data_IF_307687019967
#
_entry.id   IF_307687019967
#
_cell.length_a   1.000
_cell.length_b   1.000
_cell.length_c   1.000
_cell.angle_alpha   90.00
_cell.angle_beta   90.00
_cell.angle_gamma   90.00
#
_symmetry.space_group_name_H-M   'P 1'
#
loop_
_entity.id
_entity.type
_entity.pdbx_description
1 polymer ?
#
# COMPACT_ATOMS: atom_id res chain seq x y z
N UNK A 1 1.59 -8.85 10.31
CA UNK A 1 3.05 -8.89 10.54
C UNK A 1 3.19 -8.35 11.78
N UNK A 2 4.53 -8.74 12.38
CA UNK A 2 5.02 -8.20 13.56
C UNK A 2 6.58 -8.65 13.62
N UNK A 3 7.56 -7.14 13.87
CA UNK A 3 8.99 -7.06 13.75
C UNK A 3 9.14 -7.69 12.14
N UNK A 4 8.72 -7.62 11.53
CA UNK A 4 8.94 -8.03 9.65
C UNK A 4 8.43 -9.47 9.56
N UNK A 5 7.82 -9.94 10.52
CA UNK A 5 7.82 -11.23 10.44
C UNK A 5 6.58 -11.78 10.08
N UNK A 6 5.69 -12.30 9.10
CA UNK A 6 4.21 -12.55 8.92
C UNK A 6 4.03 -13.81 10.09
N UNK A 7 2.96 -13.28 10.76
CA UNK A 7 2.52 -13.89 12.13
C UNK A 7 0.99 -14.69 11.90
N UNK A 8 0.31 -14.26 10.53
CA UNK A 8 -0.88 -14.46 9.73
C UNK A 8 -1.54 -14.09 8.40
N UNK A 9 -2.02 -15.07 8.09
CA UNK A 9 -2.78 -14.71 7.27
C UNK A 9 -4.39 -13.98 6.98
N UNK A 10 -4.82 -13.29 6.11
CA UNK A 10 -6.14 -13.28 6.27
C UNK A 10 -6.65 -14.26 5.88
N UNK A 11 -8.09 -14.39 6.58
CA UNK A 11 -8.72 -15.45 6.15
C UNK A 11 -10.39 -15.63 6.38
N UNK A 12 -10.73 -16.14 5.56
CA UNK A 12 -12.95 -16.14 6.21
C UNK A 12 -12.39 -17.95 6.98
N UNK A 13 -14.05 -18.42 7.83
CA UNK A 13 -14.10 -19.76 7.91
C UNK A 13 -14.10 -20.63 6.97
N UNK A 14 -14.46 -20.34 5.50
CA UNK A 14 -14.61 -21.01 4.52
C UNK A 14 -12.99 -21.87 4.07
N UNK A 15 -11.81 -20.80 3.90
CA UNK A 15 -10.63 -20.87 3.43
C UNK A 15 -9.99 -21.64 4.91
N UNK A 16 -10.37 -21.09 5.76
CA UNK A 16 -9.58 -21.68 7.21
C UNK A 16 -9.59 -23.29 7.33
N UNK A 17 -10.61 -23.75 7.03
CA UNK A 17 -11.44 -25.19 6.98
C UNK A 17 -10.86 -25.92 6.13
N UNK A 18 -10.72 -25.55 4.49
CA UNK A 18 -10.11 -25.54 3.67
C UNK A 18 -8.53 -25.42 3.68
N UNK A 19 -8.41 -24.94 4.23
CA UNK A 19 -6.25 -25.30 4.80
C UNK A 19 -6.36 -26.42 5.69
N UNK A 20 -7.05 -26.38 6.50
CA UNK A 20 -6.52 -27.14 8.06
C UNK A 20 -7.15 -28.70 7.32
N UNK A 21 -8.10 -28.99 6.74
CA UNK A 21 -8.49 -30.22 6.24
C UNK A 21 -7.95 -30.46 4.83
N UNK A 22 -7.32 -30.02 4.06
CA UNK A 22 -6.50 -30.72 2.62
C UNK A 22 -5.68 -31.89 3.33
N UNK A 23 -5.69 -32.73 2.78
CA UNK A 23 -4.44 -33.43 3.25
C UNK A 23 -2.98 -33.44 2.68
N UNK A 24 -3.15 -32.49 1.69
CA UNK A 24 -1.48 -32.14 0.89
C UNK A 24 -1.31 -30.89 1.98
N UNK A 25 -1.92 -30.49 2.53
CA UNK A 25 -1.44 -28.77 3.27
C UNK A 25 -0.58 -28.85 3.84
N UNK A 26 -0.07 -29.84 4.41
CA UNK A 26 1.85 -29.71 4.94
C UNK A 26 2.68 -29.98 4.04
N UNK A 27 2.32 -31.04 2.71
CA UNK A 27 3.32 -30.60 1.75
C UNK A 27 3.53 -29.37 0.96
N UNK A 28 2.21 -28.55 0.67
CA UNK A 28 2.10 -27.38 0.19
C UNK A 28 2.71 -25.99 0.95
N UNK A 29 2.71 -26.32 2.55
CA UNK A 29 3.13 -24.85 3.46
C UNK A 29 4.46 -25.35 3.82
N UNK A 30 5.05 -26.13 4.10
CA UNK A 30 5.89 -26.52 4.70
C UNK A 30 6.04 -26.96 6.39
N UNK A 31 4.80 -26.57 6.71
CA UNK A 31 4.61 -26.71 7.69
C UNK A 31 3.34 -27.81 8.49
N UNK A 32 2.97 -28.02 9.16
CA UNK A 32 1.72 -28.18 9.85
C UNK A 32 0.67 -27.43 10.00
N UNK A 33 -0.27 -27.03 9.09
CA UNK A 33 -1.33 -26.66 9.57
C UNK A 33 -2.06 -26.33 11.10
N UNK A 34 -2.16 -27.74 11.62
CA UNK A 34 -2.77 -27.76 12.57
C UNK A 34 -1.75 -27.11 14.13
N UNK A 35 -0.73 -27.40 13.63
CA UNK A 35 0.21 -26.23 14.99
C UNK A 35 0.09 -24.89 14.41
N UNK A 36 -0.41 -24.31 13.34
CA UNK A 36 -0.13 -23.29 12.68
C UNK A 36 -1.42 -22.94 12.68
N UNK A 37 -2.69 -23.31 12.85
CA UNK A 37 -3.82 -22.74 13.12
C UNK A 37 -4.48 -21.43 13.68
N UNK A 38 -3.51 -20.94 14.47
CA UNK A 38 -3.47 -19.29 14.69
C UNK A 38 -3.52 -18.50 13.48
N UNK A 39 -2.67 -18.63 12.73
CA UNK A 39 -2.07 -17.94 11.40
C UNK A 39 -3.19 -18.09 10.46
N UNK A 40 -4.41 -18.66 10.39
CA UNK A 40 -5.28 -19.21 9.37
C UNK A 40 -6.83 -18.84 10.10
N UNK A 41 -6.45 -18.43 11.70
CA UNK A 41 -7.71 -17.56 12.18
C UNK A 41 -8.53 -16.77 11.26
N UNK A 42 -10.30 -17.48 11.09
CA UNK A 42 -11.05 -16.84 10.54
C UNK A 42 -11.40 -15.13 10.96
N UNK A 43 -11.02 -14.44 10.57
CA UNK A 43 -11.36 -12.82 11.21
C UNK A 43 -11.56 -11.76 10.05
N UNK A 44 -11.54 -12.43 8.63
CA UNK A 44 -11.42 -11.41 7.35
C UNK A 44 -12.98 -11.95 6.56
N UNK A 45 -13.63 -12.10 6.74
CA UNK A 45 -14.27 -12.92 6.47
C UNK A 45 -15.60 -11.78 5.82
N UNK A 46 -15.72 -11.49 4.66
CA UNK A 46 -16.95 -9.89 4.51
C UNK A 46 -17.72 -10.52 3.44
N UNK A 47 -18.97 -9.96 2.99
CA UNK A 47 -19.65 -10.12 2.23
C UNK A 47 -20.10 -9.04 0.98
N UNK A 48 -18.75 -8.42 0.65
CA UNK A 48 -18.70 -7.25 -0.59
C UNK A 48 -19.65 -7.72 -2.07
N UNK A 49 -20.66 -6.55 -2.25
CA UNK A 49 -20.80 -6.57 -3.17
C UNK A 49 -20.07 -5.82 -4.37
N UNK A 50 -20.38 -5.67 -5.60
CA UNK A 50 -19.67 -4.87 -6.59
C UNK A 50 -19.93 -3.63 -6.66
N UNK A 51 -18.98 -2.95 -6.70
CA UNK A 51 -18.86 -1.44 -6.60
C UNK A 51 -19.43 -0.65 -4.73
N UNK A 52 -19.06 -1.66 -4.05
CA UNK A 52 -18.82 -1.52 -2.41
C UNK A 52 -20.43 -1.79 -1.95
N UNK A 53 -20.13 -1.70 -0.51
CA UNK A 53 -21.33 -2.50 0.13
C UNK A 53 -21.24 -3.85 0.86
N UNK A 54 -21.84 -3.82 1.83
CA UNK A 54 -21.83 -5.21 2.58
C UNK A 54 -23.72 -6.16 2.10
N UNK A 55 -23.30 -6.98 1.30
CA UNK A 55 -24.71 -7.72 0.89
C UNK A 55 -25.00 -9.19 1.42
N UNK A 56 -26.37 -9.58 1.88
CA UNK A 56 -26.36 -10.69 2.35
C UNK A 56 -26.40 -11.66 1.39
N UNK A 57 -26.55 -11.23 -0.16
CA UNK A 57 -26.56 -12.29 -0.84
C UNK A 57 -25.41 -12.86 -1.38
N UNK A 58 -24.25 -12.06 -1.01
CA UNK A 58 -22.90 -12.16 -1.31
C UNK A 58 -22.18 -13.49 -0.41
N UNK A 59 -21.34 -14.27 -1.42
CA UNK A 59 -20.60 -15.31 -0.95
C UNK A 59 -19.01 -14.73 -0.34
N UNK A 60 -19.40 -14.90 1.17
CA UNK A 60 -17.90 -14.44 1.89
C UNK A 60 -16.66 -14.49 0.95
N UNK A 61 -16.23 -13.41 0.87
CA UNK A 61 -14.55 -13.62 0.49
C UNK A 61 -13.72 -12.99 1.40
N UNK A 62 -12.75 -12.87 1.29
CA UNK A 62 -11.38 -12.29 2.44
C UNK A 62 -11.14 -10.84 1.69
N UNK A 63 -11.27 -10.20 3.03
CA UNK A 63 -10.81 -9.05 2.31
C UNK A 63 -10.11 -7.87 4.06
N UNK A 64 -9.56 -7.03 3.68
CA UNK A 64 -9.02 -6.24 4.84
C UNK A 64 -10.55 -5.20 5.11
N UNK A 65 -10.32 -4.57 6.73
CA UNK A 65 -11.21 -3.98 6.54
C UNK A 65 -10.26 -2.35 6.80
N UNK A 66 -9.81 -2.13 8.10
CA UNK A 66 -8.86 -1.02 8.93
C UNK A 66 -7.65 -1.61 8.45
N UNK A 67 -6.76 -0.63 7.50
CA UNK A 67 -5.82 -0.45 7.23
C UNK A 67 -4.66 0.06 8.40
N UNK A 68 -3.59 -0.40 9.11
CA UNK A 68 -3.03 0.54 10.05
C UNK A 68 -1.40 -0.07 9.85
N UNK A 69 -1.18 1.24 9.48
CA UNK A 69 0.62 0.85 9.60
C UNK A 69 1.51 1.94 10.25
N UNK A 70 1.98 1.18 11.45
CA UNK A 70 2.62 2.02 12.60
C UNK A 70 3.96 2.75 11.77
N UNK A 71 3.82 3.86 12.76
CA UNK A 71 5.19 4.47 12.61
C UNK A 71 6.07 4.34 13.81
N UNK A 72 7.06 5.17 13.14
CA UNK A 72 8.29 5.08 14.05
C UNK A 72 9.42 6.70 14.11
N UNK A 73 9.07 7.73 13.21
CA UNK A 73 9.24 8.57 13.12
C UNK A 73 8.24 9.66 13.49
N UNK A 74 9.28 10.82 14.16
CA UNK A 74 7.61 11.52 15.34
C UNK A 74 7.22 12.21 14.48
N UNK A 75 7.76 13.12 13.63
CA UNK A 75 7.82 14.36 12.70
C UNK A 75 7.69 14.49 11.19
N UNK A 76 6.93 15.56 10.28
CA UNK A 76 7.04 15.09 8.99
C UNK A 76 8.97 16.04 8.74
N UNK A 77 9.12 16.97 9.34
CA UNK A 77 10.69 17.02 9.49
C UNK A 77 11.66 16.56 9.34
N UNK A 78 11.52 15.46 10.39
CA UNK A 78 12.49 14.27 10.57
C UNK A 78 12.41 13.58 9.46
N UNK A 79 11.02 13.41 8.79
CA UNK A 79 10.78 12.51 7.56
C UNK A 79 12.06 13.22 5.93
N UNK A 80 11.86 14.85 5.93
CA UNK A 80 11.93 15.25 5.32
C UNK A 80 13.78 15.50 5.28
N UNK A 81 14.59 15.02 6.59
CA UNK A 81 15.67 15.01 6.79
C UNK A 81 16.13 13.93 6.56
N UNK A 82 15.42 12.76 7.07
CA UNK A 82 16.11 11.41 6.38
C UNK A 82 16.01 11.41 4.71
N UNK A 83 15.18 12.20 3.61
CA UNK A 83 15.67 12.43 2.11
C UNK A 83 16.30 13.07 2.03
N UNK A 84 17.31 13.99 2.75
CA UNK A 84 17.67 15.37 2.18
C UNK A 84 17.31 15.76 1.16
N UNK A 85 17.91 15.31 -0.12
CA UNK A 85 17.57 16.46 -1.27
C UNK A 85 16.59 15.32 -2.29
N UNK A 86 15.37 15.44 -2.76
CA UNK A 86 13.85 14.92 -3.13
C UNK A 86 12.91 15.60 -3.51
N UNK A 87 12.09 14.64 -3.17
CA UNK A 87 10.49 14.76 -4.10
C UNK A 87 9.86 14.43 -2.93
N UNK A 88 9.19 15.92 -2.11
CA UNK A 88 7.89 15.79 -1.11
C UNK A 88 6.22 15.55 -2.11
N UNK A 89 6.19 14.32 -2.05
CA UNK A 89 4.45 13.52 -2.53
C UNK A 89 3.33 13.76 -1.87
N UNK A 90 2.60 14.71 -2.13
CA UNK A 90 1.76 15.05 -1.20
C UNK A 90 0.80 14.54 -1.71
N UNK A 91 -0.25 14.26 -3.39
CA UNK A 91 -1.24 13.90 -3.93
C UNK A 91 -0.60 12.77 -5.29
N UNK A 92 -1.50 11.68 -5.60
CA UNK A 92 -1.31 11.12 -6.73
C UNK A 92 -2.65 10.22 -7.16
N UNK A 93 -2.59 10.69 -8.69
CA UNK A 93 -3.82 10.14 -9.16
C UNK A 93 -3.58 9.52 -9.97
N UNK A 94 -4.59 8.37 -10.78
CA UNK A 94 -4.50 7.08 -11.13
C UNK A 94 -3.27 5.79 -11.18
N UNK A 95 -3.90 5.62 -10.12
CA UNK A 95 -2.58 4.82 -9.73
C UNK A 95 -3.64 3.46 -9.42
N UNK A 96 -2.71 2.94 -10.91
CA UNK A 96 -3.46 1.27 -11.10
C UNK A 96 -1.82 0.38 -11.40
N UNK A 97 -2.14 -1.63 -11.10
CA UNK A 97 -1.15 -2.14 -11.48
C UNK A 97 -1.26 -1.95 -13.42
N UNK A 98 0.10 -2.09 -13.42
CA UNK A 98 0.61 -2.33 -15.05
C UNK A 98 0.38 -3.43 -16.02
N UNK A 99 1.52 -4.43 -15.16
CA UNK A 99 1.81 -5.85 -15.48
C UNK A 99 1.08 -6.90 -14.54
N UNK A 100 -0.26 -6.81 -13.93
CA UNK A 100 -0.86 -6.97 -13.11
C UNK A 100 -0.87 -7.43 -11.58
N UNK A 101 -2.00 -7.59 -10.77
CA UNK A 101 -1.57 -7.41 -9.24
C UNK A 101 -0.39 -8.14 -8.58
N UNK A 102 0.19 -9.65 -9.21
CA UNK A 102 1.07 -9.70 -8.54
C UNK A 102 2.34 -9.59 -9.18
N UNK A 103 2.61 -8.98 -10.07
CA UNK A 103 3.83 -8.18 -10.51
C UNK A 103 4.24 -7.02 -9.48
N UNK A 104 3.65 -6.63 -9.14
CA UNK A 104 3.81 -4.96 -8.10
C UNK A 104 3.98 -4.26 -8.73
N UNK A 105 3.83 -3.81 -10.27
CA UNK A 105 4.34 -2.60 -10.92
C UNK A 105 3.05 -1.85 -11.11
N UNK A 106 3.89 -0.58 -10.88
CA UNK A 106 2.65 0.42 -10.52
C UNK A 106 2.95 1.65 -11.46
N UNK A 107 1.87 2.50 -12.05
CA UNK A 107 2.07 3.62 -12.42
C UNK A 107 1.10 4.65 -11.78
N UNK A 108 1.66 5.87 -11.45
CA UNK A 108 0.70 7.18 -10.82
C UNK A 108 1.36 8.29 -11.73
N UNK A 109 0.31 9.48 -11.49
CA UNK A 109 0.54 10.84 -11.67
C UNK A 109 0.67 11.63 -10.38
N UNK A 110 1.44 12.66 -10.46
CA UNK A 110 1.54 13.10 -9.33
C UNK A 110 0.38 14.45 -9.44
N UNK A 111 -0.16 15.21 -8.34
CA UNK A 111 -1.44 15.62 -8.94
C UNK A 111 -1.24 17.12 -8.29
N UNK A 112 -0.88 16.73 -7.16
CA UNK A 112 -1.17 18.25 -6.04
C UNK A 112 -0.08 18.14 -4.87
N UNK A 113 -0.07 19.55 -4.18
CA UNK A 113 0.43 19.12 -3.03
C UNK A 113 1.72 18.58 -2.79
N UNK A 114 2.53 18.73 -3.83
CA UNK A 114 3.98 18.37 -3.89
C UNK A 114 5.10 19.28 -4.04
N UNK A 115 6.40 19.21 -3.49
CA UNK A 115 7.22 19.91 -3.41
C UNK A 115 8.64 19.72 -3.71
N UNK A 116 9.37 20.05 -3.81
CA UNK A 116 11.20 19.69 -4.06
C UNK A 116 11.71 19.77 -2.43
N UNK A 117 11.86 18.79 -2.12
CA UNK A 117 13.20 19.14 -1.12
C UNK A 117 14.63 19.36 -1.36
N UNK A 118 14.79 20.44 -0.62
CA UNK A 118 16.37 20.65 -0.77
C UNK A 118 16.90 20.81 0.84
N UNK A 119 17.91 20.22 1.30
CA UNK A 119 18.21 20.35 2.87
C UNK A 119 17.73 19.36 3.70
N UNK A 120 16.40 19.01 3.56
CA UNK A 120 15.79 18.03 4.34
C UNK A 120 14.29 18.82 4.35
N UNK A 121 14.08 19.75 3.57
CA UNK A 121 13.37 20.93 3.71
C UNK A 121 12.57 21.25 2.98
N UNK A 122 11.19 21.62 2.58
CA UNK A 122 9.99 21.81 1.45
C UNK A 122 10.59 23.08 0.79
N UNK A 123 10.74 23.51 -0.52
CA UNK A 123 10.91 24.18 -1.28
C UNK A 123 10.10 24.41 -2.17
N UNK A 124 10.36 24.56 -3.31
CA UNK A 124 9.52 24.67 -4.82
C UNK A 124 8.47 23.71 -4.58
N UNK A 125 7.30 24.31 -4.89
CA UNK A 125 6.13 23.69 -5.64
C UNK A 125 6.11 22.71 -6.93
N UNK A 126 5.81 21.53 -7.24
CA UNK A 126 5.76 20.94 -8.37
C UNK A 126 4.93 21.54 -9.04
N UNK A 127 4.47 21.79 -10.49
CA UNK A 127 3.72 21.85 -11.58
C UNK A 127 2.38 20.40 -11.22
N UNK A 128 1.38 20.45 -10.94
CA UNK A 128 0.50 19.15 -11.72
C UNK A 128 1.00 18.79 -12.90
N UNK A 129 0.90 17.41 -12.70
CA UNK A 129 0.48 16.42 -13.91
C UNK A 129 1.79 16.86 -14.46
N UNK A 130 2.88 16.99 -13.80
CA UNK A 130 4.35 16.86 -14.95
C UNK A 130 5.04 15.99 -14.81
N UNK A 131 4.70 15.17 -13.47
CA UNK A 131 5.51 13.95 -13.35
C UNK A 131 4.95 12.63 -13.12
N UNK A 132 5.42 11.72 -13.62
CA UNK A 132 4.63 10.03 -13.36
C UNK A 132 5.57 9.23 -12.98
N UNK A 133 4.82 8.59 -11.55
CA UNK A 133 5.56 7.61 -11.16
C UNK A 133 5.45 6.03 -11.89
N UNK A 134 6.79 5.74 -12.03
CA UNK A 134 6.46 4.42 -12.42
C UNK A 134 7.43 3.30 -11.99
N UNK A 135 6.93 2.18 -11.02
CA UNK A 135 8.17 1.66 -10.16
C UNK A 135 7.35 0.76 -9.70
N UNK A 136 7.94 -0.54 -9.06
CA UNK A 136 7.33 -2.06 -8.22
C UNK A 136 7.38 -1.16 -6.95
N UNK A 137 5.85 -1.68 -6.71
CA UNK A 137 5.69 -2.14 -4.99
C UNK A 137 6.96 -2.55 -3.59
N UNK A 138 7.46 -3.59 -4.33
CA UNK A 138 8.35 -3.97 -3.99
C UNK A 138 9.76 -3.39 -3.50
N UNK A 139 10.40 -2.40 -4.53
CA UNK A 139 11.34 -1.51 -4.26
C UNK A 139 11.31 -0.40 -3.65
N UNK A 140 9.66 -0.17 -3.73
CA UNK A 140 9.34 1.12 -2.72
C UNK A 140 9.80 0.27 -1.36
N UNK A 141 8.92 -0.68 -1.05
CA UNK A 141 8.92 -1.13 0.35
C UNK A 141 10.24 -1.27 0.74
N UNK A 142 10.80 -1.68 -0.08
CA UNK A 142 12.54 -2.02 0.36
C UNK A 142 13.81 -0.96 0.65
N UNK A 143 12.89 0.58 -0.27
CA UNK A 143 13.36 1.76 -0.15
C UNK A 143 13.30 2.67 1.01
N UNK A 144 12.68 1.85 1.95
CA UNK A 144 12.35 3.02 3.15
C UNK A 144 12.89 3.00 4.29
N UNK A 145 13.26 4.58 4.55
CA UNK A 145 13.82 4.94 5.53
C UNK A 145 13.18 5.49 7.04
N UNK A 146 12.15 5.87 6.51
CA UNK A 146 11.05 6.03 7.73
C UNK A 146 9.93 6.24 7.43
N UNK A 147 9.19 5.80 8.21
CA UNK A 147 7.46 5.77 8.67
C UNK A 147 7.22 6.39 9.64
N UNK A 148 6.44 7.73 9.25
CA UNK A 148 5.63 8.76 10.62
C UNK A 148 4.87 7.93 11.21
N UNK A 149 4.50 8.68 12.78
CA UNK A 149 3.96 7.94 13.23
C UNK A 149 2.35 8.89 13.47
N UNK A 150 2.39 9.94 12.92
CA UNK A 150 0.96 10.07 12.67
C UNK A 150 0.16 9.69 11.31
N UNK A 151 -0.38 8.55 11.54
CA UNK A 151 -1.19 7.70 10.22
C UNK A 151 -2.47 8.95 10.10
N UNK A 152 -2.71 9.00 9.03
CA UNK A 152 -4.15 9.81 8.38
C UNK A 152 -5.36 8.71 7.48
N UNK A 153 -6.50 9.27 8.15
CA UNK A 153 -7.51 8.32 7.12
C UNK A 153 -7.83 8.87 5.27
N UNK A 154 -7.14 7.48 4.58
CA UNK A 154 -6.86 7.67 3.42
C UNK A 154 -7.85 7.14 2.87
N UNK A 155 -8.99 7.33 1.80
CA UNK A 155 -9.68 7.24 1.10
C UNK A 155 -8.80 6.66 -0.18
N UNK A 156 -9.38 5.10 -0.67
CA UNK A 156 -8.66 4.20 -1.55
C UNK A 156 -10.05 4.27 -2.08
N UNK A 157 -9.69 4.98 -3.84
CA UNK A 157 -10.70 4.81 -5.06
C UNK A 157 -11.36 3.63 -5.27
N UNK A 158 -12.87 3.43 -5.10
CA UNK A 158 -13.13 2.20 -5.36
C UNK A 158 -13.31 0.84 -4.30
N UNK A 159 -12.63 1.55 -3.05
CA UNK A 159 -12.70 0.57 -2.03
C UNK A 159 -13.54 0.82 -1.25
N UNK A 160 -13.75 -0.04 -0.36
CA UNK A 160 -14.79 -0.21 0.88
C UNK A 160 -14.14 -0.25 2.34
N UNK A 161 -12.44 -0.29 1.95
CA UNK A 161 -11.78 0.33 3.56
C UNK A 161 -11.02 1.79 3.47
N UNK A 162 -11.06 1.90 4.62
CA UNK A 162 -10.27 3.28 5.08
C UNK A 162 -8.75 2.95 5.60
N UNK A 163 -8.27 3.36 4.87
CA UNK A 163 -6.43 2.95 4.96
C UNK A 163 -6.14 4.21 5.96
N UNK A 164 -5.31 4.04 7.18
CA UNK A 164 -4.36 4.48 8.37
C UNK A 164 -3.25 4.54 7.59
N UNK A 165 -2.67 5.46 7.39
CA UNK A 165 -1.60 5.18 6.47
C UNK A 165 -0.33 6.83 7.17
N UNK A 166 0.41 6.31 7.60
CA UNK A 166 1.53 7.82 7.54
C UNK A 166 2.25 7.65 6.40
N UNK A 167 2.76 9.12 6.47
CA UNK A 167 3.82 9.45 5.30
C UNK A 167 4.98 8.58 5.41
N UNK A 168 5.75 8.10 4.43
CA UNK A 168 7.26 7.21 4.22
C UNK A 168 7.74 8.13 3.39
N UNK A 169 8.83 8.18 4.20
CA UNK A 169 10.42 8.49 3.26
C UNK A 169 11.08 7.48 2.93
N UNK A 170 11.48 7.46 1.46
CA UNK A 170 11.94 6.18 0.64
C UNK A 170 13.39 6.66 0.06
N UNK A 171 14.45 5.99 0.11
CA UNK A 171 15.71 6.39 -0.44
C UNK A 171 15.77 6.84 -1.40
N UNK A 172 15.12 5.74 -2.74
CA UNK A 172 14.72 5.99 -3.96
C UNK A 172 12.92 5.88 -4.84
N UNK A 173 12.41 6.58 -5.87
CA UNK A 173 11.45 6.23 -6.38
C UNK A 173 11.72 6.47 -7.78
N UNK A 174 11.80 5.68 -8.99
CA UNK A 174 11.16 6.22 -10.11
C UNK A 174 9.88 6.70 -11.00
N UNK A 175 10.58 8.39 -11.08
CA UNK A 175 9.66 9.34 -11.52
C UNK A 175 10.56 9.34 -13.39
N UNK A 176 9.34 10.13 -13.91
CA UNK A 176 10.03 10.65 -15.07
C UNK A 176 9.20 12.13 -15.20
N UNK A 177 9.48 12.78 -16.07
CA UNK A 177 8.96 14.14 -16.46
C UNK A 177 8.07 13.61 -17.47
N UNK A 178 6.90 14.12 -17.68
CA UNK A 178 5.81 13.91 -18.58
C UNK A 178 5.30 15.37 -18.80
N UNK A 179 6.05 16.44 -18.48
CA UNK A 179 5.50 17.86 -18.99
C UNK A 179 5.38 18.26 -20.31
N UNK A 180 6.06 17.80 -21.29
CA UNK A 180 6.18 18.02 -22.16
C UNK A 180 5.03 17.47 -23.75
N UNK A 181 4.54 15.75 -22.53
CA UNK A 181 3.33 15.85 -23.50
C UNK A 181 1.76 16.35 -22.72
N UNK A 182 2.29 16.71 -21.83
CA UNK A 182 1.17 17.90 -21.27
C UNK A 182 0.92 19.31 -21.93
N UNK A 183 2.10 19.71 -22.13
CA UNK A 183 1.89 21.00 -23.31
C UNK A 183 1.66 20.89 -24.88
N UNK A 184 1.79 19.66 -24.91
CA UNK A 184 0.95 19.31 -26.21
C UNK A 184 -0.57 19.11 -26.68
N UNK A 185 -0.83 19.44 -25.30
CA UNK A 185 -2.68 18.45 -25.12
C UNK A 185 -3.41 19.84 -25.27
N UNK A 186 -2.92 20.91 -25.10
CA UNK A 186 -3.80 21.94 -25.33
C UNK A 186 -2.86 23.19 -26.87
#
# INVERSE_FOLDING_TARGET
>A
VRDGVLVGLLANWYESQRILRDPRAREKLGVDPQEWRHAFAPRNGFRFARGGGRHFDQQPGIAPTNIIIPGNVETQEELLRLVGDGLYIGRIWYTYPVNGLRAGDFTSTVVGDSFVIRDGRLAEPIRPNTLRINDNVHNVLNAILGIGKDARPTLVWAADEIVYAPEIAVERLQVESIAEYMESAY
#
